data_IF_218455462234
#
_entry.id   IF_218455462234
#
_cell.length_a   1.000
_cell.length_b   1.000
_cell.length_c   1.000
_cell.angle_alpha   90.00
_cell.angle_beta   90.00
_cell.angle_gamma   90.00
#
_symmetry.space_group_name_H-M   'P 1'
#
loop_
_entity.id
_entity.type
_entity.pdbx_description
1 polymer ?
#
# COMPACT_ATOMS: atom_id res chain seq x y z
N UNK A 1 -1.83 21.51 7.14
CA UNK A 1 -2.77 20.74 6.10
C UNK A 1 -1.21 19.87 5.86
N UNK A 2 -1.50 18.45 6.12
CA UNK A 2 -0.37 17.54 5.86
C UNK A 2 0.61 17.62 4.63
N UNK A 3 1.79 17.48 4.44
CA UNK A 3 2.48 17.68 3.92
C UNK A 3 3.40 16.66 2.79
N UNK A 4 2.44 15.43 1.97
CA UNK A 4 2.81 14.26 1.18
C UNK A 4 3.81 14.41 0.56
N UNK A 5 4.43 15.53 -0.28
CA UNK A 5 4.95 15.63 -1.03
C UNK A 5 6.59 15.55 -0.26
N UNK A 6 6.64 16.29 0.15
CA UNK A 6 7.81 16.31 1.00
C UNK A 6 7.88 14.73 2.26
N UNK A 7 6.81 14.42 2.80
CA UNK A 7 6.67 12.84 2.95
C UNK A 7 7.72 12.16 1.96
N UNK A 8 7.33 11.82 0.70
CA UNK A 8 7.65 11.20 -0.34
C UNK A 8 8.84 11.26 -0.62
N UNK A 9 9.20 12.55 -0.75
CA UNK A 9 10.67 12.74 -0.49
C UNK A 9 11.44 11.87 0.57
N UNK A 10 11.34 12.09 1.44
CA UNK A 10 11.73 11.67 2.44
C UNK A 10 12.01 10.21 2.79
N UNK A 11 10.77 9.58 2.49
CA UNK A 11 10.50 7.79 2.19
C UNK A 11 11.54 7.72 0.97
N UNK A 12 11.39 8.30 0.29
CA UNK A 12 12.74 7.71 -1.01
C UNK A 12 14.23 7.82 -0.46
N UNK A 13 14.77 8.66 0.00
CA UNK A 13 15.56 9.02 0.33
C UNK A 13 16.28 8.05 1.73
N UNK A 14 15.45 8.02 2.17
CA UNK A 14 15.51 6.82 3.57
C UNK A 14 15.37 5.61 3.42
N UNK A 15 14.60 5.05 1.93
CA UNK A 15 14.94 4.06 1.41
C UNK A 15 15.54 3.38 0.38
N UNK A 16 16.47 4.74 -0.65
CA UNK A 16 17.23 4.31 -1.27
C UNK A 16 16.45 4.02 -2.71
N UNK A 17 15.16 4.71 -2.90
CA UNK A 17 13.80 4.78 -3.64
C UNK A 17 14.41 5.76 -5.25
N UNK A 18 13.89 5.10 -6.12
CA UNK A 18 13.92 6.42 -6.94
C UNK A 18 12.46 6.65 -7.29
N UNK A 19 11.65 7.86 -7.99
CA UNK A 19 10.56 8.35 -7.78
C UNK A 19 9.68 6.91 -8.39
N UNK A 20 9.81 6.21 -9.59
CA UNK A 20 9.62 4.72 -10.28
C UNK A 20 9.17 4.10 -9.05
N UNK A 21 10.31 3.27 -8.21
CA UNK A 21 10.10 2.70 -7.02
C UNK A 21 8.96 2.79 -6.34
N UNK A 22 8.86 3.92 -5.92
CA UNK A 22 8.30 4.55 -5.28
C UNK A 22 6.38 4.57 -5.48
N UNK A 23 6.42 4.75 -7.50
CA UNK A 23 5.40 4.15 -7.75
C UNK A 23 4.60 2.99 -8.08
N UNK A 24 5.59 2.09 -8.23
CA UNK A 24 5.67 0.97 -8.25
C UNK A 24 4.89 0.10 -6.95
N UNK A 25 5.16 1.29 -5.85
CA UNK A 25 5.05 0.57 -4.59
C UNK A 25 2.87 0.52 -4.04
N UNK A 26 3.63 1.98 -4.40
CA UNK A 26 2.22 2.62 -3.99
C UNK A 26 0.92 2.67 -4.93
N UNK A 27 1.85 1.95 -6.30
CA UNK A 27 0.26 1.96 -7.38
C UNK A 27 -0.18 3.67 -7.54
N UNK A 28 0.47 4.11 -7.61
CA UNK A 28 0.53 5.80 -7.63
C UNK A 28 1.15 6.58 -9.15
N UNK A 29 0.42 6.66 -9.93
CA UNK A 29 1.07 7.18 -11.49
C UNK A 29 2.44 8.49 -10.91
N UNK A 30 3.47 7.67 -11.68
CA UNK A 30 4.71 8.79 -11.92
C UNK A 30 4.38 9.95 -11.79
N UNK A 31 3.61 10.66 -13.20
CA UNK A 31 3.27 11.85 -13.45
C UNK A 31 3.05 12.49 -12.23
N UNK A 32 1.79 11.77 -11.43
CA UNK A 32 1.00 12.24 -10.30
C UNK A 32 1.94 12.61 -8.42
N UNK A 33 2.99 11.75 -8.49
CA UNK A 33 4.04 11.78 -7.88
C UNK A 33 4.86 13.06 -7.68
N UNK A 34 5.85 12.79 -9.36
CA UNK A 34 6.21 14.28 -9.64
C UNK A 34 5.81 15.34 -9.38
N UNK A 35 4.53 15.84 -9.97
CA UNK A 35 3.91 16.77 -9.07
C UNK A 35 3.55 17.20 -7.84
N UNK A 36 3.04 15.94 -6.82
CA UNK A 36 3.50 15.93 -5.74
C UNK A 36 4.25 16.96 -4.73
N UNK A 37 5.83 15.64 -5.30
CA UNK A 37 7.23 15.81 -4.54
C UNK A 37 7.39 17.45 -4.98
N UNK A 38 6.84 17.86 -6.35
CA UNK A 38 7.29 19.51 -6.48
C UNK A 38 5.94 20.22 -5.74
N UNK A 39 5.36 19.59 -5.25
CA UNK A 39 4.07 20.81 -4.74
C UNK A 39 3.03 21.94 -5.71
N UNK A 40 3.13 21.32 -7.20
CA UNK A 40 2.53 21.56 -7.82
C UNK A 40 0.43 21.17 -7.27
N UNK A 41 0.98 19.82 -6.80
CA UNK A 41 -0.17 19.08 -6.58
C UNK A 41 -0.31 18.52 -5.31
N UNK A 42 -1.50 18.46 -4.66
CA UNK A 42 -1.92 18.02 -3.45
C UNK A 42 -2.47 16.53 -3.27
N UNK A 43 -2.32 15.96 -2.40
CA UNK A 43 -2.48 14.59 -1.88
C UNK A 43 -4.17 14.87 -1.00
N UNK A 44 -5.14 14.99 -1.77
CA UNK A 44 -6.43 15.34 -1.25
C UNK A 44 -7.72 14.43 -1.14
N UNK A 45 -7.73 13.29 -2.49
CA UNK A 45 -8.30 11.90 -2.19
C UNK A 45 -7.97 10.97 -1.49
N UNK A 46 -9.29 10.37 -0.53
CA UNK A 46 -8.94 9.32 0.62
C UNK A 46 -8.56 8.39 -0.28
N UNK A 47 -8.65 7.34 -1.52
CA UNK A 47 -8.36 6.61 -2.05
C UNK A 47 -6.69 6.81 -3.06
N UNK A 48 -6.45 7.76 -2.50
CA UNK A 48 -4.86 8.02 -3.10
C UNK A 48 -4.14 7.94 -1.98
N UNK A 49 -4.39 7.91 -0.82
CA UNK A 49 -4.22 8.54 0.87
C UNK A 49 -4.11 6.52 0.87
N UNK A 50 -5.09 6.15 0.85
CA UNK A 50 -5.11 4.25 0.92
C UNK A 50 -3.81 4.09 0.48
N UNK A 51 -4.22 4.59 -0.69
CA UNK A 51 -2.91 3.48 -1.89
C UNK A 51 -1.80 3.86 -1.99
N UNK A 52 -1.35 5.00 -0.95
CA UNK A 52 0.00 5.05 -0.77
C UNK A 52 0.04 4.86 0.55
N UNK A 53 -0.99 4.51 1.82
CA UNK A 53 -0.22 4.15 2.84
C UNK A 53 0.03 2.59 2.79
N UNK A 54 -0.99 1.83 2.03
CA UNK A 54 -0.82 0.52 1.70
C UNK A 54 0.31 -0.17 0.94
N UNK A 55 0.56 0.73 0.13
CA UNK A 55 1.83 0.75 -0.87
C UNK A 55 3.20 0.74 0.13
N UNK A 56 3.41 1.79 0.98
CA UNK A 56 3.95 1.71 2.33
C UNK A 56 4.30 0.93 3.74
N UNK A 57 3.18 0.05 3.66
CA UNK A 57 3.06 -1.14 4.40
C UNK A 57 3.14 -0.50 5.95
N UNK A 58 1.99 0.79 6.19
CA UNK A 58 2.16 1.98 7.00
C UNK A 58 1.23 0.99 7.95
N UNK A 59 1.91 0.44 9.45
CA UNK A 59 1.21 -0.28 10.21
C UNK A 59 -0.34 0.59 10.27
N UNK A 60 -1.71 -0.73 10.76
CA UNK A 60 -3.01 0.46 10.98
C UNK A 60 -3.17 1.08 12.51
N UNK A 61 -2.35 0.89 13.04
CA UNK A 61 -2.31 1.33 14.51
C UNK A 61 -1.90 2.97 14.33
N UNK A 62 -1.27 3.23 13.36
CA UNK A 62 -0.48 4.74 13.15
C UNK A 62 -1.30 5.72 12.11
N UNK A 63 -2.49 5.11 11.43
CA UNK A 63 -3.33 5.36 10.46
C UNK A 63 -4.76 5.36 11.34
N UNK A 64 -4.82 4.93 12.16
CA UNK A 64 -6.66 4.91 13.16
C UNK A 64 -7.64 4.71 12.20
N UNK A 65 -8.90 4.38 12.72
CA UNK A 65 -10.29 3.90 12.06
C UNK A 65 -10.95 4.49 10.79
N UNK A 66 -10.38 5.75 10.60
CA UNK A 66 -11.04 6.96 9.64
C UNK A 66 -10.39 6.11 7.93
N UNK A 67 -9.02 5.37 7.98
CA UNK A 67 -8.52 5.12 6.71
C UNK A 67 -8.98 3.67 6.55
N UNK A 68 -9.71 3.14 7.00
CA UNK A 68 -10.14 1.41 6.86
C UNK A 68 -10.75 1.31 5.66
N UNK A 69 -9.72 0.70 4.74
CA UNK A 69 -10.62 -0.38 3.61
C UNK A 69 -11.36 -1.52 4.82
N UNK A 70 -12.54 -1.66 4.11
CA UNK A 70 -12.93 -3.15 4.74
C UNK A 70 -11.86 -4.18 4.17
N UNK A 71 -10.79 -5.04 4.84
CA UNK A 71 -10.09 -5.74 4.50
C UNK A 71 -10.46 -6.82 3.02
N UNK A 72 -10.09 -6.84 2.50
CA UNK A 72 -10.28 -7.75 1.23
C UNK A 72 -9.95 -9.37 2.01
N UNK A 73 -10.97 -10.15 2.07
CA UNK A 73 -11.22 -11.50 2.90
C UNK A 73 -10.37 -12.23 1.98
N UNK A 74 -8.79 -12.47 2.57
CA UNK A 74 -8.13 -13.33 2.47
C UNK A 74 -8.95 -14.58 2.67
N UNK A 75 -8.54 -15.17 1.18
CA UNK A 75 -9.41 -16.95 1.54
C UNK A 75 -8.70 -17.54 2.35
N UNK A 76 -9.25 -18.21 2.94
CA UNK A 76 -8.46 -19.43 4.40
C UNK A 76 -8.00 -20.27 3.14
N UNK A 77 -6.49 -20.06 3.36
CA UNK A 77 -5.61 -21.05 2.75
C UNK A 77 -5.41 -21.79 4.01
N UNK A 78 -5.96 -23.36 3.98
CA UNK A 78 -5.83 -24.42 5.12
C UNK A 78 -7.02 -24.92 5.48
N UNK A 79 -7.48 -25.65 4.49
CA UNK A 79 -8.13 -26.67 5.17
C UNK A 79 -7.41 -28.30 4.70
N UNK A 80 -6.86 -28.74 5.88
CA UNK A 80 -6.08 -30.29 5.50
C UNK A 80 -7.02 -30.74 5.18
N UNK A 81 -6.92 -31.34 3.65
CA UNK A 81 -7.52 -32.67 3.61
C UNK A 81 -6.68 -33.82 4.09
N UNK A 82 -7.49 -34.68 5.14
CA UNK A 82 -7.51 -35.50 5.83
C UNK A 82 -7.02 -36.83 4.67
N UNK A 83 -6.44 -37.90 4.65
CA UNK A 83 -5.72 -38.68 3.82
C UNK A 83 -7.11 -39.98 4.05
N UNK A 84 -7.99 -40.10 2.98
CA UNK A 84 -8.54 -41.27 3.07
C UNK A 84 -8.88 -42.40 2.12
N UNK A 85 -7.89 -43.62 1.91
CA UNK A 85 -8.47 -44.72 1.17
C UNK A 85 -7.39 -45.18 0.66
N UNK A 86 -7.06 -46.19 1.62
CA UNK A 86 -5.98 -47.55 0.02
C UNK A 86 -7.54 -47.85 -0.46
N UNK A 87 -6.63 -48.71 -1.79
CA UNK A 87 -7.64 -49.59 -1.95
C UNK A 87 -7.14 -50.92 -1.90
N UNK A 88 -8.34 -52.03 -1.61
CA UNK A 88 -7.94 -53.53 -1.09
C UNK A 88 -7.53 -53.50 -2.96
N UNK A 89 -6.78 -54.89 -2.64
CA UNK A 89 -6.30 -55.50 -3.98
C UNK A 89 -7.88 -56.66 -4.67
#
# INVERSE_FOLDING_TARGET
>A
MRDFGTFCVLVRRLGGLRQEDLATLTGLGQSFLSMLESGVRRLTSIDKIIMMLDGLDVPIELTGPMLRTPAHPTPPHGEPSEPLGHPPL
#
